data_IF_962621891427
#
_entry.id   IF_962621891427
#
_cell.length_a   1.000
_cell.length_b   1.000
_cell.length_c   1.000
_cell.angle_alpha   90.00
_cell.angle_beta   90.00
_cell.angle_gamma   90.00
#
_symmetry.space_group_name_H-M   'P 1'
#
loop_
_entity.id
_entity.type
_entity.pdbx_description
1 polymer ?
#
# COMPACT_ATOMS: atom_id res chain seq x y z
N UNK A 1 -0.78 -36.35 -33.03
CA UNK A 1 0.01 -36.06 -33.05
C UNK A 1 -0.21 -34.43 -31.94
N UNK A 2 1.05 -35.18 -30.59
CA UNK A 2 1.93 -33.97 -30.21
C UNK A 2 0.95 -33.01 -29.24
N UNK A 3 0.60 -33.55 -28.02
CA UNK A 3 0.64 -32.71 -26.85
C UNK A 3 2.52 -32.76 -26.68
N UNK A 4 2.20 -31.65 -26.28
CA UNK A 4 4.02 -31.13 -25.93
C UNK A 4 4.58 -31.70 -24.67
N UNK A 5 5.21 -32.71 -24.73
CA UNK A 5 6.23 -33.59 -23.33
C UNK A 5 7.37 -32.39 -23.50
N UNK A 6 7.80 -31.35 -22.39
CA UNK A 6 9.36 -31.20 -21.94
C UNK A 6 8.47 -31.12 -20.06
N UNK A 7 8.39 -32.61 -19.72
CA UNK A 7 9.20 -32.86 -18.16
C UNK A 7 10.23 -32.63 -18.45
N UNK A 8 11.23 -31.80 -17.65
CA UNK A 8 12.71 -32.20 -17.53
C UNK A 8 12.52 -33.27 -16.08
N UNK A 9 12.65 -34.51 -16.69
CA UNK A 9 12.96 -35.57 -16.07
C UNK A 9 14.34 -35.45 -15.04
N UNK A 10 14.68 -35.57 -13.55
CA UNK A 10 15.18 -35.97 -12.98
C UNK A 10 16.79 -35.28 -13.40
N UNK A 11 17.09 -35.01 -12.09
CA UNK A 11 17.97 -35.52 -10.66
C UNK A 11 17.96 -34.61 -9.73
N UNK A 12 17.19 -35.22 -8.43
CA UNK A 12 17.80 -35.06 -6.67
C UNK A 12 16.76 -35.15 -6.30
N UNK A 13 17.01 -36.68 -5.20
CA UNK A 13 16.61 -36.66 -4.23
C UNK A 13 14.68 -37.20 -4.41
N UNK A 14 14.41 -38.18 -4.34
CA UNK A 14 13.13 -38.47 -3.99
C UNK A 14 12.42 -38.62 -2.61
N UNK A 15 13.36 -38.58 -1.32
CA UNK A 15 13.10 -38.29 0.04
C UNK A 15 12.70 -36.66 0.29
N UNK A 16 13.43 -35.56 0.01
CA UNK A 16 13.52 -34.59 -0.35
C UNK A 16 12.62 -33.59 -0.47
N UNK A 17 12.47 -33.75 -1.50
CA UNK A 17 10.78 -33.18 -2.31
C UNK A 17 9.32 -33.63 -1.40
N UNK A 18 9.40 -34.98 -0.87
CA UNK A 18 8.46 -34.95 0.11
C UNK A 18 8.71 -34.40 1.08
N UNK A 19 9.51 -33.93 1.67
CA UNK A 19 9.67 -32.82 2.94
C UNK A 19 9.54 -31.52 2.77
N UNK A 20 9.92 -30.95 1.68
CA UNK A 20 9.19 -29.40 0.61
C UNK A 20 7.75 -29.09 1.00
N UNK A 21 7.15 -30.29 0.34
CA UNK A 21 5.53 -30.26 0.13
C UNK A 21 4.94 -30.76 1.82
N UNK A 22 5.48 -31.62 2.65
CA UNK A 22 4.79 -31.94 3.86
C UNK A 22 5.15 -30.11 4.63
N UNK A 23 6.04 -29.74 4.86
CA UNK A 23 6.89 -28.57 5.02
C UNK A 23 5.72 -27.04 4.76
N UNK A 24 5.43 -27.16 3.46
CA UNK A 24 4.60 -26.33 2.56
C UNK A 24 2.99 -26.43 3.35
N UNK A 25 2.74 -27.73 3.29
CA UNK A 25 1.37 -27.71 3.50
C UNK A 25 0.85 -27.77 4.70
N UNK A 26 2.20 -27.70 5.77
CA UNK A 26 2.02 -27.41 7.08
C UNK A 26 1.98 -26.04 7.62
N UNK A 27 2.58 -25.09 6.99
CA UNK A 27 2.83 -24.21 7.16
C UNK A 27 1.34 -22.99 6.36
N UNK A 28 0.19 -23.78 5.67
CA UNK A 28 -0.78 -23.40 4.85
C UNK A 28 -1.47 -23.69 5.96
N UNK A 29 -1.56 -24.75 6.79
CA UNK A 29 -2.58 -25.28 7.75
C UNK A 29 -2.59 -24.40 8.78
N UNK A 30 -1.45 -24.00 9.44
CA UNK A 30 -1.02 -23.57 10.57
C UNK A 30 -1.80 -22.03 10.03
N UNK A 31 -1.75 -21.65 9.11
CA UNK A 31 -1.61 -19.86 8.84
C UNK A 31 -3.37 -19.97 8.61
N UNK A 32 -4.09 -21.42 8.05
CA UNK A 32 -5.87 -20.88 7.97
C UNK A 32 -5.87 -21.45 9.46
N UNK A 33 -5.43 -22.12 10.27
CA UNK A 33 -6.11 -22.00 11.54
C UNK A 33 -5.60 -20.79 12.67
N UNK A 34 -4.90 -19.86 12.15
CA UNK A 34 -4.69 -18.57 12.76
C UNK A 34 -5.39 -17.60 12.01
N UNK A 35 -5.45 -17.46 10.71
CA UNK A 35 -6.62 -16.62 10.44
C UNK A 35 -8.18 -17.00 10.89
N UNK A 36 -8.38 -18.41 11.19
CA UNK A 36 -9.93 -18.44 11.52
C UNK A 36 -10.06 -18.41 13.20
N UNK A 37 -8.79 -18.51 13.72
CA UNK A 37 -9.30 -17.87 14.97
C UNK A 37 -8.76 -16.45 15.65
N UNK A 38 -8.54 -15.44 14.38
CA UNK A 38 -8.42 -14.78 14.88
C UNK A 38 -9.78 -13.84 15.11
N UNK A 39 -9.89 -12.72 15.64
CA UNK A 39 -10.65 -12.37 16.43
C UNK A 39 -10.82 -10.54 15.96
N UNK A 40 -11.67 -9.78 16.50
CA UNK A 40 -11.89 -8.22 16.54
C UNK A 40 -11.06 -8.01 17.80
N UNK A 41 -10.50 -7.42 18.17
CA UNK A 41 -9.56 -7.14 19.74
C UNK A 41 -10.17 -5.75 20.03
N UNK A 42 -10.55 -5.69 21.00
CA UNK A 42 -10.62 -4.25 21.60
C UNK A 42 -9.44 -3.49 21.60
N UNK A 43 -9.28 -2.27 20.80
CA UNK A 43 -8.06 -1.67 20.60
C UNK A 43 -7.81 -1.34 21.84
N UNK A 44 -6.31 -1.66 21.52
CA UNK A 44 -5.03 -1.23 22.63
C UNK A 44 -5.65 -2.00 23.85
N UNK A 45 -6.22 -3.18 23.60
CA UNK A 45 -6.01 -4.19 24.78
C UNK A 45 -4.66 -4.90 24.91
N UNK A 46 -5.18 -5.94 25.69
CA UNK A 46 -4.02 -7.63 25.65
C UNK A 46 -4.39 -7.91 24.53
N UNK A 47 -5.76 -8.58 24.40
CA UNK A 47 -5.76 -9.02 23.15
C UNK A 47 -5.34 -8.13 21.87
N UNK A 48 -5.16 -6.95 21.79
CA UNK A 48 -4.58 -6.41 20.46
C UNK A 48 -3.45 -6.50 20.37
N UNK A 49 -2.73 -6.83 21.24
CA UNK A 49 -1.29 -7.07 21.26
C UNK A 49 -0.76 -8.03 20.57
N UNK A 50 -1.65 -9.35 20.71
CA UNK A 50 -1.71 -10.04 20.66
C UNK A 50 -2.03 -10.81 19.02
N UNK A 51 -2.83 -9.59 18.64
CA UNK A 51 -3.74 -9.55 17.13
C UNK A 51 -2.31 -9.38 16.52
N UNK A 52 -1.86 -7.67 16.66
CA UNK A 52 -0.84 -7.48 15.94
C UNK A 52 0.43 -8.25 15.21
N UNK A 53 0.81 -9.27 16.57
CA UNK A 53 1.75 -10.23 16.16
C UNK A 53 1.40 -11.24 15.35
N UNK A 54 -0.14 -11.22 15.51
CA UNK A 54 -0.60 -12.17 14.77
C UNK A 54 -0.69 -12.00 13.09
N UNK A 55 -1.14 -10.71 13.02
CA UNK A 55 -1.50 -10.11 11.76
C UNK A 55 0.34 -10.05 11.23
N UNK A 56 1.06 -9.59 11.62
CA UNK A 56 2.57 -9.49 11.65
C UNK A 56 2.60 -10.72 10.83
N UNK A 57 2.53 -11.64 11.52
CA UNK A 57 2.79 -12.93 11.11
C UNK A 57 2.33 -13.59 9.37
N UNK A 58 0.84 -12.90 9.88
CA UNK A 58 0.32 -13.45 8.34
C UNK A 58 0.79 -12.34 7.36
N UNK A 59 0.77 -11.05 7.40
CA UNK A 59 1.59 -9.99 6.55
C UNK A 59 3.04 -10.92 5.72
N UNK A 60 3.78 -11.23 7.13
CA UNK A 60 5.06 -11.76 6.37
C UNK A 60 4.79 -12.64 5.05
N UNK A 61 3.51 -13.69 5.80
CA UNK A 61 3.59 -15.20 4.67
C UNK A 61 3.08 -14.64 3.87
N UNK A 62 1.85 -13.55 3.63
CA UNK A 62 1.53 -13.22 2.17
C UNK A 62 2.86 -12.09 1.48
N UNK A 63 3.44 -11.77 2.22
CA UNK A 63 5.17 -10.93 1.09
C UNK A 63 5.79 -11.94 0.75
N UNK A 64 5.95 -13.30 1.49
CA UNK A 64 6.53 -14.61 1.11
C UNK A 64 5.68 -15.24 -0.12
N UNK A 65 4.54 -15.42 0.10
CA UNK A 65 4.08 -15.88 -1.50
C UNK A 65 4.04 -15.04 -2.71
N UNK A 66 4.17 -13.83 -2.29
CA UNK A 66 4.25 -12.40 -3.16
C UNK A 66 5.43 -12.37 -3.83
N UNK A 67 6.61 -12.45 -2.90
CA UNK A 67 7.68 -12.41 -3.63
C UNK A 67 8.59 -13.64 -4.08
N UNK A 68 7.81 -14.40 -3.71
CA UNK A 68 8.29 -15.41 -4.66
C UNK A 68 8.14 -16.04 -5.59
N UNK A 69 7.60 -15.04 -6.68
CA UNK A 69 7.04 -14.62 -7.70
C UNK A 69 8.24 -14.10 -8.16
N UNK A 70 9.42 -13.83 -7.51
CA UNK A 70 10.28 -13.28 -7.88
C UNK A 70 11.87 -13.68 -6.62
N UNK A 71 11.84 -14.96 -6.68
CA UNK A 71 12.84 -15.78 -6.29
C UNK A 71 14.42 -15.26 -6.49
N UNK A 72 14.28 -14.92 -8.01
CA UNK A 72 15.60 -15.13 -8.30
C UNK A 72 15.78 -13.48 -7.85
N UNK A 73 15.51 -12.97 -7.69
CA UNK A 73 15.54 -11.06 -6.89
C UNK A 73 15.85 -11.69 -5.87
N UNK A 74 15.12 -12.49 -4.57
CA UNK A 74 15.75 -12.80 -3.40
C UNK A 74 17.45 -13.32 -3.58
N UNK A 75 17.11 -14.83 -4.22
CA UNK A 75 18.67 -15.44 -4.64
C UNK A 75 19.70 -14.72 -4.94
N UNK A 76 19.05 -13.30 -5.17
CA UNK A 76 20.23 -11.94 -6.12
C UNK A 76 21.14 -11.50 -4.97
N UNK A 77 19.57 -11.19 -3.84
CA UNK A 77 20.14 -9.93 -2.99
C UNK A 77 21.16 -10.74 -2.05
N UNK A 78 20.54 -12.20 -1.87
CA UNK A 78 21.40 -13.34 -0.71
C UNK A 78 22.73 -13.49 -1.07
N UNK A 79 23.14 -13.69 -2.42
CA UNK A 79 24.30 -13.96 -3.22
C UNK A 79 25.31 -12.41 -2.84
N UNK A 80 24.34 -11.60 -3.29
CA UNK A 80 25.22 -10.18 -3.30
C UNK A 80 25.58 -10.00 -2.16
N UNK A 81 24.59 -10.16 -0.67
CA UNK A 81 25.00 -9.94 0.71
C UNK A 81 26.20 -10.94 0.96
N UNK A 82 26.33 -12.32 0.31
CA UNK A 82 27.28 -12.98 0.65
C UNK A 82 28.77 -12.88 -0.37
N UNK A 83 28.50 -11.97 -1.28
CA UNK A 83 29.82 -12.09 -2.19
C UNK A 83 30.41 -10.54 -1.23
N UNK A 84 29.23 -9.18 -0.97
CA UNK A 84 30.30 -8.83 0.29
C UNK A 84 31.01 -8.84 1.56
N UNK A 85 30.64 -9.83 2.09
CA UNK A 85 30.75 -10.57 3.54
C UNK A 85 32.05 -11.28 2.72
N UNK A 86 32.99 -11.97 1.89
CA UNK A 86 33.83 -12.45 1.48
C UNK A 86 35.01 -11.64 0.86
N UNK A 87 34.22 -10.07 0.54
CA UNK A 87 35.13 -9.14 0.14
C UNK A 87 35.91 -8.37 1.24
N UNK A 88 34.50 -8.14 2.43
CA UNK A 88 35.20 -7.72 4.11
C UNK A 88 36.14 -8.32 4.44
N UNK A 89 35.64 -9.56 4.28
CA UNK A 89 36.32 -10.90 5.32
C UNK A 89 37.85 -10.84 4.76
N UNK A 90 38.40 -10.49 3.02
CA UNK A 90 39.71 -10.86 2.77
C UNK A 90 40.46 -8.87 2.64
N UNK A 91 39.70 -8.08 3.38
CA UNK A 91 40.56 -7.25 3.37
C UNK A 91 40.49 -7.02 5.43
N UNK A 92 40.30 -7.33 5.65
CA UNK A 92 40.74 -7.83 7.05
C UNK A 92 42.31 -8.70 7.09
N UNK A 93 42.33 -9.80 6.50
CA UNK A 93 43.15 -10.72 6.52
C UNK A 93 44.40 -9.80 5.84
N UNK A 94 44.40 -9.15 4.94
CA UNK A 94 45.54 -8.22 4.27
C UNK A 94 46.27 -7.03 4.78
N UNK A 95 45.88 -6.54 5.65
CA UNK A 95 46.50 -6.05 6.72
C UNK A 95 47.65 -5.89 7.88
N UNK A 96 47.73 -6.74 7.78
CA UNK A 96 48.67 -7.63 9.33
C UNK A 96 49.90 -8.17 9.17
N UNK A 97 50.61 -7.99 7.77
CA UNK A 97 51.65 -8.38 7.44
C UNK A 97 52.64 -7.01 7.13
N UNK A 98 53.02 -6.58 7.98
CA UNK A 98 54.25 -5.48 8.17
C UNK A 98 55.03 -6.27 9.28
N UNK A 99 56.07 -6.64 8.74
CA UNK A 99 57.66 -7.49 8.97
C UNK A 99 58.12 -6.37 10.23
N UNK A 100 58.38 -6.94 11.54
CA UNK A 100 59.85 -6.75 12.10
C UNK A 100 60.86 -7.18 11.92
N UNK A 101 61.48 -6.42 11.53
CA UNK A 101 63.41 -7.04 11.13
C UNK A 101 64.29 -6.12 12.13
N UNK A 102 64.64 -6.65 13.43
CA UNK A 102 65.77 -5.89 14.13
C UNK A 102 67.43 -6.48 13.33
N UNK A 103 67.59 -4.93 13.62
CA UNK A 103 69.26 -5.34 14.04
C UNK A 103 69.94 -4.14 14.39
N UNK A 104 70.87 -3.57 15.29
CA UNK A 104 71.26 -2.79 16.00
C UNK A 104 72.64 -2.22 15.41
N UNK A 105 72.85 -1.63 15.83
CA UNK A 105 73.97 -0.91 16.91
C UNK A 105 74.36 0.39 16.77
N UNK A 106 74.66 0.99 18.12
CA UNK A 106 75.94 2.29 18.70
C UNK A 106 76.13 3.59 17.77
N UNK A 107 76.16 4.38 19.10
CA UNK A 107 76.86 5.66 19.38
C UNK A 107 76.80 7.15 18.73
N UNK A 108 76.52 7.98 19.58
CA UNK A 108 76.88 9.70 19.62
C UNK A 108 75.67 9.97 18.92
N UNK A 109 75.97 11.17 19.30
CA UNK A 109 75.61 12.02 20.43
C UNK A 109 75.08 13.61 20.12
N UNK A 110 74.45 13.86 21.68
CA UNK A 110 75.00 15.45 21.54
C UNK A 110 73.56 16.17 20.93
N UNK A 111 72.75 17.28 22.46
CA UNK A 111 71.90 18.38 22.88
C UNK A 111 70.88 18.93 22.26
N UNK A 112 70.02 19.53 23.41
CA UNK A 112 69.39 20.33 23.23
C UNK A 112 67.85 20.31 22.61
N UNK A 113 67.16 20.62 23.21
CA UNK A 113 66.63 21.93 23.89
C UNK A 113 65.04 21.67 24.36
N UNK A 114 64.66 21.77 25.80
CA UNK A 114 63.74 22.70 26.27
C UNK A 114 62.28 22.66 25.67
N UNK A 115 61.05 22.83 26.03
CA UNK A 115 60.31 22.96 27.54
C UNK A 115 59.23 23.29 27.10
N UNK A 116 58.24 22.72 27.76
CA UNK A 116 56.93 24.00 28.65
C UNK A 116 55.82 24.09 27.76
N UNK A 117 54.69 24.17 27.62
CA UNK A 117 53.65 23.82 29.12
C UNK A 117 52.42 24.19 28.50
N UNK A 118 51.06 23.67 28.84
CA UNK A 118 50.45 24.33 29.58
C UNK A 118 49.26 24.96 29.49
N UNK A 119 48.52 25.32 29.86
CA UNK A 119 47.19 26.65 30.26
C UNK A 119 47.23 27.52 28.89
N UNK A 120 46.48 27.68 28.67
CA UNK A 120 44.70 27.96 29.39
C UNK A 120 43.55 28.89 28.72
N UNK A 121 42.53 29.16 28.95
CA UNK A 121 41.08 29.45 28.45
C UNK A 121 41.14 30.69 27.81
N UNK A 122 40.37 31.39 26.95
CA UNK A 122 39.89 32.53 27.77
C UNK A 122 38.74 33.02 26.45
N UNK A 123 37.27 33.43 26.77
CA UNK A 123 36.59 34.39 26.30
C UNK A 123 36.35 34.64 24.65
N UNK A 124 35.09 35.19 24.61
CA UNK A 124 34.33 36.16 23.57
C UNK A 124 32.92 36.16 24.38
N UNK A 125 32.79 37.55 24.89
CA UNK A 125 31.78 37.62 25.60
C UNK A 125 30.75 39.01 24.72
N UNK A 126 29.60 39.08 24.70
CA UNK A 126 28.39 40.48 24.75
C UNK A 126 28.05 40.78 23.51
N UNK A 127 26.99 40.82 23.20
CA UNK A 127 25.83 42.70 23.46
C UNK A 127 24.63 41.73 23.35
N UNK A 128 23.92 42.91 24.07
CA UNK A 128 22.71 43.10 24.02
C UNK A 128 22.18 43.90 22.46
N UNK A 129 20.25 43.73 22.90
CA UNK A 129 19.55 44.14 22.36
C UNK A 129 18.02 43.96 22.61
N UNK A 130 17.51 44.72 23.54
CA UNK A 130 15.92 45.13 24.20
C UNK A 130 15.03 45.33 23.11
N UNK A 131 13.67 44.60 23.49
CA UNK A 131 12.44 45.21 22.80
C UNK A 131 10.98 44.34 23.34
N UNK A 132 10.98 45.17 24.31
CA UNK A 132 9.49 45.18 25.00
C UNK A 132 8.27 45.71 24.26
N UNK A 133 6.87 44.64 24.23
CA UNK A 133 5.88 45.44 24.33
C UNK A 133 4.70 44.41 24.35
N UNK A 134 3.22 44.72 24.38
CA UNK A 134 2.73 44.22 25.61
C UNK A 134 1.84 43.00 25.75
N UNK A 135 1.70 42.24 26.60
CA UNK A 135 0.48 41.06 26.91
C UNK A 135 -1.06 42.35 27.47
N UNK A 136 -1.69 41.73 26.53
CA UNK A 136 -3.50 42.17 26.95
C UNK A 136 -3.70 41.04 28.07
N UNK A 137 -3.95 41.32 29.38
CA UNK A 137 -4.85 40.40 30.36
C UNK A 137 -6.52 39.81 30.31
N UNK A 138 -6.52 39.15 30.78
CA UNK A 138 -7.29 38.09 31.33
C UNK A 138 -9.00 39.18 31.16
N UNK A 139 -10.35 38.32 31.26
CA UNK A 139 -11.36 38.69 31.82
C UNK A 139 -11.60 37.12 32.02
N UNK A 140 -12.03 36.68 33.60
CA UNK A 140 -12.99 35.75 34.14
C UNK A 140 -14.27 35.83 33.82
N UNK A 141 -15.03 35.15 33.23
CA UNK A 141 -16.64 35.20 33.77
C UNK A 141 -16.74 33.93 33.87
N UNK A 142 -17.60 33.48 35.32
CA UNK A 142 -18.51 32.01 35.10
C UNK A 142 -19.91 32.30 36.24
N UNK A 143 -20.48 31.89 36.38
CA UNK A 143 -21.43 30.99 35.80
C UNK A 143 -23.01 31.15 35.54
N UNK A 144 -23.47 30.85 34.02
CA UNK A 144 -24.96 31.53 34.28
C UNK A 144 -25.83 29.94 34.34
N UNK A 145 -26.49 29.98 34.77
CA UNK A 145 -27.31 28.22 35.66
C UNK A 145 -28.81 28.41 34.49
N UNK A 146 -29.94 27.61 34.32
CA UNK A 146 -30.83 27.14 33.50
C UNK A 146 -30.03 26.74 32.29
N UNK A 147 -31.24 25.61 31.65
CA UNK A 147 -32.40 24.63 31.68
C UNK A 147 -31.95 23.62 30.95
N UNK A 148 -32.91 22.27 31.97
CA UNK A 148 -33.15 21.43 31.17
C UNK A 148 -34.07 21.81 29.86
N UNK A 149 -33.80 20.40 29.03
CA UNK A 149 -35.35 19.87 28.26
C UNK A 149 -34.73 18.92 26.83
N UNK A 150 -35.08 17.75 27.37
CA UNK A 150 -35.57 17.09 26.57
C UNK A 150 -34.91 16.52 24.97
N UNK A 151 -34.19 14.97 25.38
CA UNK A 151 -34.51 13.78 24.64
C UNK A 151 -35.52 13.82 23.96
N UNK A 152 -35.57 13.90 22.53
CA UNK A 152 -36.52 12.19 22.49
C UNK A 152 -36.25 11.64 20.97
N UNK A 153 -36.10 10.16 21.14
CA UNK A 153 -36.43 8.96 20.30
C UNK A 153 -35.54 8.18 19.58
N UNK A 154 -35.09 7.48 19.55
CA UNK A 154 -34.55 5.95 19.44
C UNK A 154 -36.64 6.08 18.82
N UNK A 155 -35.96 5.55 17.09
CA UNK A 155 -36.95 4.75 16.13
C UNK A 155 -36.25 3.75 16.12
N UNK A 156 -36.60 2.34 16.61
CA UNK A 156 -36.79 0.97 16.24
C UNK A 156 -37.73 0.62 14.81
N UNK A 157 -37.00 0.79 13.72
CA UNK A 157 -37.80 0.04 12.53
C UNK A 157 -37.64 -1.29 12.90
N UNK A 158 -38.74 -2.15 12.97
CA UNK A 158 -38.55 -3.28 12.37
C UNK A 158 -38.98 -3.58 11.48
N UNK A 159 -37.94 -4.77 10.81
CA UNK A 159 -37.80 -4.97 9.11
C UNK A 159 -38.44 -6.75 9.42
N UNK A 160 -39.65 -6.99 9.62
CA UNK A 160 -40.20 -8.16 9.52
C UNK A 160 -40.23 -9.15 8.22
N UNK A 161 -39.19 -10.25 8.28
CA UNK A 161 -38.63 -11.29 6.61
C UNK A 161 -40.40 -11.80 6.91
N UNK A 162 -40.81 -11.53 5.60
CA UNK A 162 -42.19 -11.95 4.98
C UNK A 162 -41.26 -13.31 3.98
N UNK A 163 -41.54 -14.56 4.56
CA UNK A 163 -40.74 -15.88 3.66
C UNK A 163 -42.59 -16.01 2.67
N UNK A 164 -41.53 -15.78 1.28
CA UNK A 164 -42.13 -16.16 0.18
C UNK A 164 -41.83 -17.81 -0.12
N UNK A 165 -42.77 -18.89 -0.16
CA UNK A 165 -43.06 -19.68 -0.76
C UNK A 165 -42.93 -19.68 -1.97
N UNK A 166 -41.89 -20.92 -3.02
CA UNK A 166 -42.29 -21.57 -3.73
C UNK A 166 -43.67 -21.88 -4.23
N UNK A 167 -43.48 -21.58 -5.49
CA UNK A 167 -44.35 -22.41 -6.29
C UNK A 167 -44.06 -22.36 -7.82
N UNK A 168 -44.10 -23.22 -8.48
CA UNK A 168 -43.52 -23.66 -9.78
C UNK A 168 -44.46 -23.63 -10.54
N UNK A 169 -44.26 -23.12 -12.22
CA UNK A 169 -45.16 -23.02 -13.24
C UNK A 169 -44.13 -23.70 -14.05
N UNK A 170 -44.46 -24.44 -14.73
CA UNK A 170 -44.30 -25.19 -15.84
C UNK A 170 -44.48 -24.73 -17.11
N UNK A 171 -43.49 -24.40 -17.94
CA UNK A 171 -43.63 -24.00 -19.33
C UNK A 171 -42.72 -24.73 -20.49
N UNK A 172 -43.47 -25.65 -21.21
CA UNK A 172 -43.07 -26.52 -22.26
C UNK A 172 -43.06 -25.13 -23.20
N UNK A 173 -41.61 -25.33 -24.10
CA UNK A 173 -41.98 -24.80 -25.63
C UNK A 173 -41.28 -25.66 -26.20
N UNK A 174 -41.32 -26.01 -27.58
CA UNK A 174 -40.92 -26.70 -28.92
C UNK A 174 -39.79 -25.62 -29.75
N UNK A 175 -38.82 -26.12 -30.23
CA UNK A 175 -38.50 -26.28 -31.72
C UNK A 175 -38.44 -25.11 -32.31
N UNK A 176 -36.99 -24.30 -32.69
CA UNK A 176 -36.66 -24.64 -34.33
C UNK A 176 -35.15 -24.22 -34.00
N UNK A 177 -34.74 -25.21 -35.51
CA UNK A 177 -33.09 -24.94 -35.92
C UNK A 177 -33.52 -24.26 -36.88
N UNK A 178 -32.70 -22.98 -38.03
CA UNK A 178 -31.79 -23.54 -39.04
C UNK A 178 -30.47 -23.14 -39.01
N UNK A 179 -29.56 -22.82 -39.82
CA UNK A 179 -28.68 -24.05 -40.81
C UNK A 179 -27.28 -23.95 -40.88
N UNK A 180 -26.57 -24.83 -40.65
CA UNK A 180 -24.83 -25.03 -41.13
C UNK A 180 -24.50 -24.70 -42.81
N UNK A 181 -23.64 -24.28 -43.11
CA UNK A 181 -22.56 -24.04 -43.94
C UNK A 181 -21.63 -22.92 -44.31
N UNK A 182 -20.74 -23.03 -45.43
CA UNK A 182 -19.29 -24.38 -45.29
C UNK A 182 -17.82 -23.78 -44.55
N UNK A 183 -17.05 -24.14 -45.09
CA UNK A 183 -15.50 -24.26 -44.89
C UNK A 183 -14.61 -23.75 -46.28
N UNK A 184 -13.68 -22.62 -46.19
CA UNK A 184 -12.79 -22.93 -47.03
C UNK A 184 -11.29 -21.84 -46.40
N UNK A 185 -10.38 -22.12 -47.25
CA UNK A 185 -8.99 -22.58 -46.52
C UNK A 185 -7.90 -21.82 -46.07
N UNK A 186 -6.84 -22.85 -45.51
CA UNK A 186 -5.51 -22.35 -44.97
C UNK A 186 -4.57 -21.92 -45.75
N UNK A 187 -4.05 -20.73 -45.45
CA UNK A 187 -2.88 -20.43 -45.99
C UNK A 187 -1.42 -20.28 -45.01
N UNK A 188 -0.52 -20.88 -44.98
CA UNK A 188 0.60 -20.91 -44.31
C UNK A 188 1.38 -19.98 -44.88
N UNK A 189 2.76 -19.45 -43.68
CA UNK A 189 3.72 -18.11 -44.18
C UNK A 189 4.21 -18.19 -42.99
N UNK A 190 5.28 -18.61 -42.85
CA UNK A 190 6.62 -18.48 -41.90
C UNK A 190 7.37 -17.14 -41.96
N UNK A 191 7.66 -16.88 -40.97
CA UNK A 191 9.34 -16.08 -40.74
C UNK A 191 9.34 -16.16 -39.18
N UNK A 192 10.35 -16.95 -38.79
CA UNK A 192 10.92 -16.63 -37.76
C UNK A 192 12.07 -15.74 -37.97
N UNK A 193 12.32 -14.85 -36.87
CA UNK A 193 13.85 -14.05 -36.96
C UNK A 193 13.47 -13.47 -35.56
N UNK A 194 14.38 -14.43 -34.96
CA UNK A 194 15.25 -14.41 -33.39
C UNK A 194 15.79 -13.16 -33.29
N UNK A 195 16.19 -12.19 -32.43
CA UNK A 195 16.77 -11.51 -32.13
C UNK A 195 16.91 -10.90 -30.76
N UNK A 196 17.42 -11.73 -30.23
CA UNK A 196 18.11 -11.44 -28.73
C UNK A 196 18.89 -10.33 -28.36
N UNK A 197 18.89 -9.49 -27.58
CA UNK A 197 19.64 -8.08 -27.40
C UNK A 197 19.41 -8.18 -26.24
N UNK A 198 20.77 -8.13 -25.27
CA UNK A 198 20.13 -7.98 -23.48
C UNK A 198 19.89 -6.76 -23.12
N UNK A 199 18.89 -6.67 -22.26
CA UNK A 199 18.08 -5.36 -21.18
C UNK A 199 18.34 -6.48 -19.69
N UNK A 200 19.00 -5.90 -19.02
CA UNK A 200 19.14 -6.64 -17.83
C UNK A 200 18.91 -5.56 -16.97
N UNK A 201 17.84 -4.48 -17.12
CA UNK A 201 17.40 -3.82 -16.13
C UNK A 201 15.74 -3.53 -16.59
N UNK A 202 14.78 -4.32 -15.08
CA UNK A 202 13.46 -4.35 -15.06
C UNK A 202 12.52 -5.44 -14.72
N UNK A 203 13.20 -6.33 -13.86
CA UNK A 203 12.57 -7.89 -12.71
C UNK A 203 12.07 -6.95 -11.83
N UNK A 204 12.34 -5.99 -11.03
CA UNK A 204 11.88 -5.74 -10.05
C UNK A 204 10.28 -4.76 -10.05
N UNK A 205 10.09 -3.94 -11.35
CA UNK A 205 9.28 -3.61 -12.01
C UNK A 205 8.40 -4.16 -12.18
N UNK A 206 8.43 -5.28 -12.77
CA UNK A 206 7.20 -6.13 -13.28
C UNK A 206 6.44 -7.17 -12.58
N UNK A 207 7.19 -7.44 -11.12
CA UNK A 207 6.81 -8.03 -10.09
C UNK A 207 5.31 -7.66 -9.30
N UNK A 208 5.13 -6.00 -9.37
CA UNK A 208 4.45 -5.37 -8.38
C UNK A 208 2.75 -4.73 -9.33
N UNK A 209 3.86 -4.46 -10.85
CA UNK A 209 2.58 -4.39 -12.11
C UNK A 209 2.34 -5.20 -12.56
N UNK A 210 2.27 -6.57 -12.51
CA UNK A 210 1.68 -7.89 -12.87
C UNK A 210 0.44 -8.53 -12.32
N UNK A 211 0.18 -7.67 -10.89
CA UNK A 211 -1.23 -8.34 -10.13
C UNK A 211 -2.75 -8.17 -10.91
N UNK A 212 -2.59 -6.95 -11.35
CA UNK A 212 -4.10 -6.76 -12.36
C UNK A 212 -4.06 -7.52 -13.96
N UNK A 213 -3.57 -8.37 -14.12
CA UNK A 213 -3.53 -9.27 -15.63
C UNK A 213 -4.44 -9.93 -15.65
N UNK A 214 -5.38 -9.35 -15.29
CA UNK A 214 -6.74 -9.73 -16.04
C UNK A 214 -7.35 -11.37 -16.04
N UNK A 215 -6.89 -12.32 -15.96
CA UNK A 215 -7.68 -13.47 -16.16
C UNK A 215 -7.10 -14.83 -15.26
N UNK A 216 -6.54 -14.26 -14.13
CA UNK A 216 -6.35 -15.47 -12.93
C UNK A 216 -7.43 -15.24 -11.75
N UNK A 217 -8.60 -16.13 -11.80
CA UNK A 217 -9.09 -15.83 -10.36
C UNK A 217 -8.23 -15.82 -8.96
N UNK A 218 -8.55 -15.57 -7.78
CA UNK A 218 -8.26 -15.68 -6.56
C UNK A 218 -7.82 -17.20 -6.19
N UNK A 219 -8.73 -18.07 -7.21
CA UNK A 219 -8.55 -19.68 -6.70
C UNK A 219 -7.81 -20.38 -7.46
N UNK A 220 -7.30 -19.53 -8.99
CA UNK A 220 -5.98 -20.29 -9.77
C UNK A 220 -4.60 -19.58 -8.99
N UNK A 221 -4.36 -18.85 -8.11
CA UNK A 221 -3.25 -18.45 -7.50
C UNK A 221 -2.28 -19.23 -6.69
N UNK A 222 -1.29 -19.10 -6.98
CA UNK A 222 -0.90 -20.06 -5.63
C UNK A 222 -0.42 -19.28 -3.88
N UNK A 223 -1.29 -18.19 -4.30
CA UNK A 223 -1.20 -17.63 -2.94
C UNK A 223 -2.63 -18.08 -1.88
N UNK A 224 -2.36 -18.84 -0.99
CA UNK A 224 -3.07 -19.35 0.31
C UNK A 224 -3.89 -18.27 1.35
N UNK A 225 -2.91 -17.21 1.19
CA UNK A 225 -3.02 -16.87 2.60
C UNK A 225 -4.52 -15.96 2.43
N UNK A 226 -4.32 -14.99 1.55
CA UNK A 226 -5.40 -14.28 1.41
C UNK A 226 -6.99 -14.90 0.68
N UNK A 227 -6.59 -15.94 0.08
CA UNK A 227 -7.63 -16.95 0.06
C UNK A 227 -8.38 -17.39 1.19
N UNK A 228 -7.73 -17.97 2.04
CA UNK A 228 -8.05 -18.29 3.73
C UNK A 228 -8.98 -16.90 4.16
N UNK A 229 -8.09 -15.63 4.34
CA UNK A 229 -9.03 -14.39 4.88
C UNK A 229 -10.20 -14.31 4.18
N UNK A 230 -10.84 -14.62 2.58
CA UNK A 230 -11.69 -14.48 1.92
C UNK A 230 -12.65 -15.25 2.77
N UNK A 231 -12.14 -16.86 2.47
CA UNK A 231 -13.02 -18.29 2.84
C UNK A 231 -13.20 -17.79 4.24
N UNK A 232 -12.78 -17.58 5.30
CA UNK A 232 -12.72 -18.09 6.95
C UNK A 232 -13.76 -16.77 6.79
N UNK A 233 -14.21 -15.44 5.99
CA UNK A 233 -15.01 -14.26 6.15
C UNK A 233 -14.38 -13.04 6.93
N UNK A 234 -12.92 -13.30 7.20
CA UNK A 234 -12.19 -11.77 7.71
C UNK A 234 -11.71 -10.53 7.28
N UNK A 235 -12.12 -10.76 5.78
CA UNK A 235 -11.74 -9.72 5.07
C UNK A 235 -12.34 -8.27 5.89
N UNK A 236 -13.90 -8.24 6.08
CA UNK A 236 -14.66 -7.16 6.37
C UNK A 236 -14.70 -6.98 7.93
N UNK A 237 -13.61 -8.03 8.37
CA UNK A 237 -13.30 -7.98 9.93
C UNK A 237 -12.19 -6.87 10.23
N UNK A 238 -11.30 -7.45 9.33
CA UNK A 238 -9.84 -6.89 9.65
C UNK A 238 -10.08 -5.06 9.06
N UNK A 239 -11.33 -4.80 7.56
CA UNK A 239 -11.63 -3.71 7.18
C UNK A 239 -12.05 -2.09 8.27
N UNK A 240 -12.81 -3.31 9.48
CA UNK A 240 -13.17 -2.71 10.57
C UNK A 240 -12.19 -2.01 11.61
N UNK A 241 -11.08 -3.42 11.78
CA UNK A 241 -10.42 -2.86 12.68
C UNK A 241 -9.26 -2.03 12.28
N UNK A 242 -9.33 -2.14 11.00
CA UNK A 242 -8.17 -0.94 10.02
C UNK A 242 -8.97 0.89 10.59
N UNK A 243 -10.31 0.80 9.82
CA UNK A 243 -10.89 1.86 10.36
C UNK A 243 -11.11 2.16 11.57
N UNK A 244 -11.54 1.28 12.60
CA UNK A 244 -11.20 1.83 14.06
C UNK A 244 -9.93 2.15 14.74
N UNK A 245 -9.11 1.66 14.33
CA UNK A 245 -7.81 1.86 14.68
C UNK A 245 -7.16 3.38 14.24
N UNK A 246 -7.42 4.19 13.00
CA UNK A 246 -7.40 5.29 12.39
C UNK A 246 -8.34 6.25 13.07
N UNK A 247 -9.18 6.03 13.69
CA UNK A 247 -10.42 6.76 14.28
C UNK A 247 -9.32 7.23 15.83
N UNK A 248 -9.13 5.77 16.48
CA UNK A 248 -8.70 6.05 17.64
C UNK A 248 -6.92 6.54 17.52
N UNK A 249 -6.34 6.50 17.09
CA UNK A 249 -5.21 7.41 16.70
C UNK A 249 -5.05 8.91 16.15
N UNK A 250 -6.52 9.28 15.43
CA UNK A 250 -6.63 10.33 15.11
C UNK A 250 -7.07 10.81 16.87
N UNK A 251 -7.62 10.20 17.14
CA UNK A 251 -7.80 10.96 18.94
C UNK A 251 -6.65 11.22 19.75
N UNK A 252 -5.64 10.20 19.70
CA UNK A 252 -4.68 10.29 20.36
C UNK A 252 -3.73 11.48 19.58
N UNK A 253 -3.89 11.68 18.39
CA UNK A 253 -3.51 13.03 17.77
C UNK A 253 -3.57 14.12 18.25
N UNK A 254 -5.57 14.36 18.18
CA UNK A 254 -5.80 15.51 18.56
C UNK A 254 -5.64 15.86 20.04
N UNK A 255 -5.31 14.84 20.77
CA UNK A 255 -5.13 15.09 22.30
C UNK A 255 -6.18 14.70 22.75
N UNK A 256 -7.73 14.01 22.36
CA UNK A 256 -8.76 13.70 22.88
C UNK A 256 -7.90 12.45 24.14
N UNK A 257 -6.99 11.91 23.75
CA UNK A 257 -6.90 10.76 24.34
C UNK A 257 -4.96 10.52 24.67
N UNK A 258 -4.71 10.16 25.93
CA UNK A 258 -2.99 10.09 26.37
C UNK A 258 -2.71 9.11 25.96
N UNK A 259 -1.48 9.35 25.39
CA UNK A 259 -0.38 7.90 25.28
C UNK A 259 -0.39 7.04 26.71
N UNK A 260 -0.68 7.85 27.79
CA UNK A 260 -0.49 7.06 28.99
C UNK A 260 -1.71 6.65 29.41
N UNK A 261 -3.06 6.82 29.04
CA UNK A 261 -4.31 6.02 29.13
C UNK A 261 -4.11 4.64 28.45
N UNK A 262 -3.68 4.83 26.93
CA UNK A 262 -3.50 3.45 26.24
C UNK A 262 -2.40 2.25 26.70
N UNK A 263 -1.35 3.04 27.18
CA UNK A 263 -0.23 2.27 28.00
C UNK A 263 -0.47 1.19 28.95
N UNK A 264 -1.78 1.87 29.79
CA UNK A 264 -2.27 1.57 31.10
C UNK A 264 -3.41 0.21 30.91
N UNK A 265 -3.69 0.14 29.85
CA UNK A 265 -4.63 -0.70 29.28
C UNK A 265 -3.95 -1.81 28.13
N UNK A 266 -2.98 -1.65 27.80
CA UNK A 266 -2.32 -2.28 26.36
C UNK A 266 -1.06 -3.58 27.20
N UNK A 267 -1.05 -2.94 28.55
CA UNK A 267 0.29 -3.75 29.27
C UNK A 267 1.56 -3.58 28.51
N UNK A 268 1.61 -2.90 27.75
CA UNK A 268 3.13 -2.25 27.27
C UNK A 268 3.78 -1.39 28.26
N UNK A 269 4.98 -1.57 28.14
CA UNK A 269 6.13 -0.84 29.18
C UNK A 269 6.06 1.11 28.97
N UNK A 270 6.67 1.10 27.90
CA UNK A 270 6.46 2.57 27.69
C UNK A 270 6.29 2.63 26.06
N UNK A 271 6.09 4.37 25.51
CA UNK A 271 5.69 4.99 24.89
C UNK A 271 6.01 4.22 23.67
N UNK A 272 7.52 4.24 23.55
CA UNK A 272 8.05 3.87 22.25
C UNK A 272 7.62 2.51 21.91
N UNK A 273 7.67 1.57 22.32
CA UNK A 273 7.22 0.01 22.64
C UNK A 273 5.93 0.12 22.08
N UNK A 274 4.84 1.07 22.14
CA UNK A 274 3.28 1.06 21.71
C UNK A 274 3.27 2.05 20.84
N UNK A 275 4.21 2.96 20.40
CA UNK A 275 4.24 3.65 19.41
C UNK A 275 4.68 2.70 18.01
N UNK A 276 5.73 1.90 18.25
CA UNK A 276 6.24 0.82 17.31
C UNK A 276 5.01 -0.21 16.89
N UNK A 277 4.78 -0.97 18.07
CA UNK A 277 3.77 -1.49 18.01
C UNK A 277 2.32 -1.08 16.96
N UNK A 278 1.83 -0.14 17.06
CA UNK A 278 0.80 1.05 16.19
C UNK A 278 1.29 1.23 15.10
N UNK A 279 2.86 1.60 14.88
CA UNK A 279 3.27 1.06 13.31
C UNK A 279 2.86 0.89 12.94
N UNK A 280 3.29 -0.69 13.53
CA UNK A 280 3.58 -2.08 13.04
C UNK A 280 2.11 -2.83 12.53
N UNK A 281 1.48 -2.19 13.46
CA UNK A 281 -0.08 -3.21 13.38
C UNK A 281 -0.59 -2.56 11.84
N UNK A 282 -0.34 -0.98 12.28
CA UNK A 282 -1.24 -0.14 10.84
C UNK A 282 -0.98 -0.64 9.59
N UNK A 283 0.59 -0.54 9.37
CA UNK A 283 1.34 -1.02 8.05
C UNK A 283 1.06 -2.34 8.04
N UNK A 284 1.33 -3.27 8.37
CA UNK A 284 0.72 -4.85 8.09
C UNK A 284 -0.56 -5.16 7.68
N UNK A 285 -1.70 -4.37 8.66
CA UNK A 285 -3.09 -4.60 8.14
C UNK A 285 -3.49 -4.02 6.79
N UNK A 286 -3.01 -2.78 6.87
CA UNK A 286 -2.83 -1.91 5.34
C UNK A 286 -2.33 -2.32 4.55
N UNK A 287 -1.07 -3.00 4.42
CA UNK A 287 -0.66 -4.31 3.35
C UNK A 287 -1.60 -5.51 3.33
N UNK A 288 -1.98 -6.00 3.89
CA UNK A 288 -2.83 -6.97 3.71
C UNK A 288 -4.05 -6.63 3.60
N UNK A 289 -4.65 -5.41 3.81
CA UNK A 289 -5.36 -5.00 3.31
C UNK A 289 -5.63 -4.70 1.17
N UNK A 290 -4.32 -4.33 1.06
CA UNK A 290 -3.83 -3.80 -0.01
C UNK A 290 -3.72 -5.24 -1.25
N UNK A 291 -3.48 -6.36 -0.77
CA UNK A 291 -3.25 -7.65 -1.25
C UNK A 291 -4.52 -8.31 -1.48
N UNK A 292 -5.26 -8.39 -0.49
CA UNK A 292 -6.86 -8.28 -0.46
C UNK A 292 -7.69 -7.89 -1.66
N UNK A 293 -7.23 -6.88 -1.82
CA UNK A 293 -7.49 -5.52 -2.88
C UNK A 293 -7.23 -6.16 -4.62
N UNK A 294 -6.14 -7.05 -4.92
CA UNK A 294 -5.91 -7.14 -5.91
C UNK A 294 -6.64 -8.69 -6.58
N UNK A 295 -7.31 -8.99 -5.67
CA UNK A 295 -8.35 -9.68 -6.39
C UNK A 295 -9.50 -9.66 -6.40
N UNK A 296 -10.31 -9.71 -7.47
CA UNK A 296 -11.82 -9.58 -8.27
C UNK A 296 -12.59 -9.86 -6.65
N UNK A 297 -12.57 -11.27 -6.49
CA UNK A 297 -13.25 -11.97 -5.28
C UNK A 297 -13.68 -11.35 -3.85
N UNK A 298 -12.55 -10.37 -3.12
CA UNK A 298 -11.98 -10.17 -2.81
C UNK A 298 -12.66 -8.45 -2.85
N UNK A 299 -13.10 -8.48 -3.74
CA UNK A 299 -13.38 -7.02 -3.94
C UNK A 299 -14.97 -6.98 -4.15
N UNK A 300 -15.64 -8.25 -4.35
CA UNK A 300 -17.14 -8.68 -4.60
C UNK A 300 -17.62 -8.60 -3.03
N UNK A 301 -16.81 -8.96 -1.73
CA UNK A 301 -17.10 -8.99 -0.53
C UNK A 301 -17.02 -8.53 0.37
N UNK A 302 -16.30 -7.13 -0.10
CA UNK A 302 -16.37 -6.21 0.45
C UNK A 302 -17.17 -5.21 1.02
N UNK A 303 -17.63 -4.63 2.16
CA UNK A 303 -18.77 -3.74 2.42
C UNK A 303 -17.72 -2.40 1.69
N UNK A 304 -18.51 -2.17 0.71
CA UNK A 304 -18.60 -0.76 -0.23
C UNK A 304 -18.90 0.40 0.59
N UNK A 305 -19.37 1.23 1.26
CA UNK A 305 -19.53 1.49 2.00
C UNK A 305 -18.56 2.03 3.12
N UNK A 306 -18.09 1.45 3.57
CA UNK A 306 -17.21 1.15 4.75
C UNK A 306 -15.86 1.73 3.78
N UNK A 307 -15.43 0.92 2.98
CA UNK A 307 -13.98 0.56 1.85
C UNK A 307 -14.22 2.39 1.48
N UNK A 308 -15.58 3.24 1.03
CA UNK A 308 -15.32 4.33 0.74
C UNK A 308 -14.96 5.40 1.35
N UNK A 309 -15.90 4.99 2.92
CA UNK A 309 -16.01 6.15 3.93
C UNK A 309 -14.07 6.02 4.46
N UNK A 310 -13.44 4.53 4.56
CA UNK A 310 -12.07 4.63 5.04
C UNK A 310 -10.94 5.47 3.87
N UNK A 311 -11.08 5.14 2.59
CA UNK A 311 -10.50 5.85 1.77
C UNK A 311 -10.89 7.42 1.82
N UNK A 312 -11.72 7.60 1.73
CA UNK A 312 -11.94 9.24 1.85
C UNK A 312 -11.42 9.85 3.31
N UNK A 313 -11.61 8.65 4.66
CA UNK A 313 -10.97 9.43 5.75
C UNK A 313 -9.55 9.51 5.93
N UNK A 314 -9.20 8.85 5.14
CA UNK A 314 -7.76 8.89 5.12
C UNK A 314 -6.55 9.24 4.06
N UNK A 315 -7.50 9.83 3.19
CA UNK A 315 -6.76 10.95 2.06
C UNK A 315 -6.45 11.95 2.74
N UNK A 316 -5.59 12.16 3.79
CA UNK A 316 -4.93 13.25 4.77
C UNK A 316 -3.58 13.52 4.52
N UNK A 317 -3.69 14.80 3.94
CA UNK A 317 -2.10 15.74 3.16
C UNK A 317 -1.40 15.59 4.90
N UNK A 318 -2.01 16.21 6.05
CA UNK A 318 -1.21 16.65 7.04
C UNK A 318 -0.31 15.19 7.77
N UNK A 319 -1.40 14.19 7.91
CA UNK A 319 -1.02 13.34 8.29
C UNK A 319 0.06 12.22 7.92
N UNK A 320 -0.28 12.40 6.47
CA UNK A 320 1.17 11.97 4.98
C UNK A 320 2.10 12.65 5.20
N UNK A 321 2.02 13.70 5.21
CA UNK A 321 3.19 14.89 5.02
C UNK A 321 4.11 14.35 7.06
N UNK A 322 3.49 14.02 8.10
CA UNK A 322 4.20 14.26 8.73
C UNK A 322 4.34 12.61 9.32
N UNK A 323 4.04 11.82 8.43
CA UNK A 323 4.13 10.08 8.79
C UNK A 323 5.55 9.94 7.79
N UNK A 324 5.39 11.03 6.60
CA UNK A 324 7.08 10.93 5.68
C UNK A 324 7.68 11.53 6.28
N UNK A 325 7.70 12.36 7.17
CA UNK A 325 9.03 12.53 8.01
C UNK A 325 9.64 11.91 9.04
N UNK A 326 8.39 11.30 9.33
CA UNK A 326 8.93 10.45 10.84
C UNK A 326 8.93 8.95 10.19
N UNK A 327 8.61 7.79 9.36
CA UNK A 327 9.11 6.50 8.66
C UNK A 327 9.76 6.51 7.33
N UNK A 328 9.86 8.21 6.90
CA UNK A 328 10.76 7.77 5.47
C UNK A 328 10.02 7.10 4.60
N UNK A 329 10.60 6.21 3.50
CA UNK A 329 9.72 5.37 2.55
C UNK A 329 8.90 4.10 3.34
N UNK A 330 8.70 3.98 4.11
CA UNK A 330 7.78 3.04 5.12
C UNK A 330 6.16 3.71 5.01
N UNK A 331 6.51 5.08 4.75
CA UNK A 331 5.22 6.01 4.39
C UNK A 331 4.33 5.40 3.57
N UNK A 332 4.59 4.93 2.57
CA UNK A 332 4.14 4.13 1.44
C UNK A 332 3.90 2.83 1.88
N UNK A 333 4.12 2.19 2.98
CA UNK A 333 2.97 1.21 3.70
C UNK A 333 1.65 1.32 4.73
N UNK A 334 1.71 2.97 5.12
CA UNK A 334 0.49 3.38 5.72
C UNK A 334 -0.67 3.84 4.79
N UNK A 335 -1.85 3.72 5.71
CA UNK A 335 -3.10 3.87 5.23
C UNK A 335 -3.28 4.79 4.51
N UNK A 336 -2.71 6.37 4.77
CA UNK A 336 -2.69 7.11 3.62
C UNK A 336 -2.28 6.99 2.65
N UNK A 337 -1.79 6.54 2.35
CA UNK A 337 -0.78 6.15 1.46
C UNK A 337 -1.87 5.08 0.56
N UNK A 338 -1.91 3.72 1.20
CA UNK A 338 -2.61 2.45 0.27
C UNK A 338 -3.98 2.88 0.00
N UNK A 339 -4.62 3.85 0.27
CA UNK A 339 -5.64 3.78 -0.10
C UNK A 339 -6.14 4.06 -1.27
N UNK A 340 -5.37 4.26 -2.00
CA UNK A 340 -5.18 5.47 -3.16
C UNK A 340 -5.40 4.12 -3.83
N UNK A 341 -4.23 2.69 -3.88
CA UNK A 341 -3.86 1.53 -4.10
C UNK A 341 -5.47 1.22 -3.71
N UNK A 342 -6.00 1.24 -2.66
CA UNK A 342 -7.61 0.59 -2.62
C UNK A 342 -8.41 0.81 -4.00
N UNK A 343 -8.28 2.40 -3.90
CA UNK A 343 -9.43 3.10 -4.95
C UNK A 343 -9.15 2.59 -6.33
N UNK A 344 -7.83 2.49 -6.91
CA UNK A 344 -7.42 2.21 -8.11
C UNK A 344 -8.04 0.82 -8.16
N UNK A 345 -8.13 -0.28 -7.23
CA UNK A 345 -8.11 -1.72 -7.56
C UNK A 345 -9.56 -1.86 -7.82
N UNK A 346 -10.34 -0.77 -7.11
CA UNK A 346 -12.30 -0.94 -7.31
C UNK A 346 -11.87 -0.09 -8.49
N UNK A 347 -11.30 0.58 -9.02
CA UNK A 347 -11.87 1.31 -10.72
C UNK A 347 -11.60 0.28 -11.66
N UNK A 348 -10.01 -0.28 -11.72
CA UNK A 348 -9.50 -1.44 -12.57
C UNK A 348 -10.46 -2.73 -12.66
N UNK A 349 -11.70 -2.78 -11.72
CA UNK A 349 -12.43 -4.30 -11.95
C UNK A 349 -13.97 -3.23 -11.46
N UNK A 350 -14.02 -1.93 -12.12
CA UNK A 350 -15.37 -1.68 -11.57
C UNK A 350 -16.47 -2.36 -12.82
N UNK A 351 -15.84 -2.99 -13.96
CA UNK A 351 -16.84 -3.83 -14.98
C UNK A 351 -17.38 -4.67 -14.57
N UNK A 352 -16.60 -5.61 -13.38
CA UNK A 352 -17.29 -6.77 -12.60
C UNK A 352 -17.71 -6.75 -11.46
N UNK A 353 -18.18 -5.62 -11.00
CA UNK A 353 -18.01 -4.76 -9.65
C UNK A 353 -19.80 -4.02 -10.31
N UNK A 354 -19.98 -3.54 -8.96
CA UNK A 354 -21.53 -2.61 -9.51
C UNK A 354 -21.04 -1.29 -9.66
N UNK A 355 -20.57 -0.75 -10.60
CA UNK A 355 -20.05 -0.15 -11.27
C UNK A 355 -21.49 1.38 -11.00
N UNK A 356 -22.14 1.22 -10.86
CA UNK A 356 -23.13 2.09 -10.68
C UNK A 356 -23.42 2.60 -8.92
N UNK A 357 -23.00 1.64 -8.68
CA UNK A 357 -23.16 2.16 -6.62
C UNK A 357 -21.49 2.89 -6.67
N UNK A 358 -20.86 1.85 -6.83
CA UNK A 358 -18.81 2.45 -6.90
C UNK A 358 -18.84 3.42 -7.37
N UNK A 359 -19.65 4.36 -8.46
CA UNK A 359 -19.47 5.55 -8.98
C UNK A 359 -20.28 6.66 -8.10
N UNK A 360 -21.46 6.42 -8.02
CA UNK A 360 -22.43 7.21 -7.23
C UNK A 360 -22.08 7.49 -5.60
N UNK A 361 -21.55 6.46 -5.39
CA UNK A 361 -20.96 6.55 -3.91
C UNK A 361 -19.29 7.32 -3.72
N UNK A 362 -18.54 7.48 -5.16
CA UNK A 362 -17.24 8.21 -5.23
C UNK A 362 -17.93 9.61 -5.77
N UNK A 363 -18.99 9.70 -6.35
CA UNK A 363 -19.46 10.90 -6.51
C UNK A 363 -19.73 11.94 -5.24
N UNK A 364 -20.85 11.33 -4.54
CA UNK A 364 -21.25 11.40 -3.01
C UNK A 364 -20.44 12.06 -2.12
N UNK A 365 -18.96 11.01 -2.01
CA UNK A 365 -18.00 11.65 -1.05
C UNK A 365 -16.90 12.31 -1.61
N UNK A 366 -17.37 13.20 -2.96
CA UNK A 366 -16.23 14.01 -3.32
C UNK A 366 -14.31 13.19 -3.78
N UNK A 367 -14.72 11.94 -3.92
CA UNK A 367 -13.23 11.42 -3.71
C UNK A 367 -12.23 11.48 -5.08
N UNK A 368 -12.88 12.10 -6.02
CA UNK A 368 -11.68 12.50 -6.73
C UNK A 368 -10.94 14.09 -6.71
N UNK A 369 -11.88 15.43 -6.44
CA UNK A 369 -11.12 16.58 -6.03
C UNK A 369 -10.78 16.06 -4.86
N UNK A 370 -11.13 15.45 -3.99
CA UNK A 370 -10.06 14.94 -3.09
C UNK A 370 -8.69 14.54 -3.00
N UNK A 371 -8.96 13.48 -3.50
CA UNK A 371 -7.65 12.72 -4.46
C UNK A 371 -6.12 13.85 -4.98
N UNK A 372 -7.09 14.66 -6.01
CA UNK A 372 -6.42 15.52 -6.71
C UNK A 372 -5.71 16.74 -5.77
N UNK A 373 -6.46 16.89 -4.90
CA UNK A 373 -6.19 18.19 -3.77
C UNK A 373 -4.97 17.62 -2.87
N UNK A 374 -5.47 16.34 -2.19
CA UNK A 374 -4.42 15.73 -2.09
C UNK A 374 -2.92 15.35 -2.69
N UNK A 375 -3.06 14.67 -4.06
CA UNK A 375 -1.95 15.00 -4.70
C UNK A 375 -1.33 16.14 -5.27
N UNK A 376 -1.65 16.99 -4.80
CA UNK A 376 -1.20 18.09 -5.49
C UNK A 376 -0.38 18.83 -4.42
N UNK A 377 -0.59 18.43 -2.99
CA UNK A 377 0.30 18.76 -1.65
C UNK A 377 1.06 17.86 -1.66
N UNK A 378 0.98 16.55 -1.98
CA UNK A 378 1.88 15.63 -1.68
C UNK A 378 2.88 14.83 -2.90
N UNK A 379 2.31 15.23 -4.16
CA UNK A 379 3.35 14.19 -5.46
C UNK A 379 4.63 14.92 -5.66
N UNK A 380 5.19 15.94 -5.09
CA UNK A 380 6.62 16.44 -5.14
C UNK A 380 7.20 15.73 -3.82
N UNK A 381 6.96 14.79 -3.03
CA UNK A 381 7.50 14.01 -2.18
C UNK A 381 7.35 12.61 -2.12
N UNK A 382 7.05 12.12 -3.76
CA UNK A 382 6.85 11.00 -3.88
C UNK A 382 8.04 10.58 -5.17
N UNK A 383 8.25 9.35 -4.83
CA UNK A 383 8.96 8.61 -6.17
C UNK A 383 8.35 8.46 -7.26
N UNK A 384 9.35 8.12 -8.45
CA UNK A 384 8.30 8.13 -9.59
C UNK A 384 7.59 7.00 -10.08
N UNK A 385 7.69 5.95 -9.29
CA UNK A 385 6.71 4.62 -8.93
C UNK A 385 5.68 5.04 -8.43
N UNK A 386 5.96 5.84 -7.32
CA UNK A 386 4.44 6.06 -6.86
C UNK A 386 3.45 7.01 -7.51
N UNK A 387 4.42 7.77 -7.77
CA UNK A 387 3.75 9.34 -9.00
C UNK A 387 2.43 8.36 -9.54
N UNK A 388 3.11 7.18 -10.59
CA UNK A 388 2.54 6.81 -11.86
C UNK A 388 1.21 5.95 -11.15
N UNK A 389 1.60 5.46 -10.07
CA UNK A 389 0.72 4.40 -9.31
C UNK A 389 -0.70 5.52 -8.80
N UNK A 390 -0.63 6.70 -8.47
CA UNK A 390 -1.00 7.98 -8.25
C UNK A 390 -2.32 8.12 -9.16
N UNK A 391 -1.33 8.09 -10.92
CA UNK A 391 -1.65 8.84 -11.75
C UNK A 391 -2.76 7.66 -12.51
N UNK A 392 -2.47 6.48 -12.63
CA UNK A 392 -3.16 4.85 -13.31
C UNK A 392 -4.46 4.95 -12.32
N UNK A 393 -4.40 5.35 -11.14
CA UNK A 393 -5.70 5.32 -9.99
C UNK A 393 -6.64 6.47 -10.65
N UNK A 394 -6.25 7.58 -11.14
CA UNK A 394 -7.12 9.05 -11.82
C UNK A 394 -7.87 8.15 -13.09
N UNK A 395 -6.52 7.78 -13.73
CA UNK A 395 -6.77 7.17 -15.02
C UNK A 395 -8.28 5.97 -15.15
N UNK A 396 -8.13 4.92 -14.10
CA UNK A 396 -9.16 3.86 -13.79
C UNK A 396 -9.84 4.59 -13.26
N UNK A 397 -10.07 5.88 -12.41
CA UNK A 397 -12.04 6.75 -11.85
C UNK A 397 -12.19 6.95 -13.52
N UNK A 398 -10.93 7.38 -14.76
CA UNK A 398 -11.33 8.17 -16.06
C UNK A 398 -11.98 7.21 -16.50
N UNK A 399 -11.45 6.29 -17.05
CA UNK A 399 -11.82 5.16 -17.79
C UNK A 399 -13.43 4.12 -17.48
N UNK A 400 -14.02 4.70 -16.30
CA UNK A 400 -15.42 3.94 -15.96
C UNK A 400 -16.60 4.69 -17.09
N UNK A 401 -17.10 4.27 -17.48
CA UNK A 401 -18.36 4.32 -18.13
C UNK A 401 -19.06 5.70 -17.77
N UNK A 402 -19.62 5.00 -16.42
CA UNK A 402 -19.89 6.08 -15.58
C UNK A 402 -19.36 8.12 -15.59
N UNK A 403 -18.08 7.89 -15.58
CA UNK A 403 -17.14 8.98 -15.59
C UNK A 403 -17.61 9.30 -17.29
N UNK A 404 -17.54 8.57 -17.96
CA UNK A 404 -17.79 9.28 -19.25
C UNK A 404 -18.93 9.44 -20.10
N UNK A 405 -20.19 8.91 -19.20
CA UNK A 405 -21.42 10.00 -19.93
C UNK A 405 -21.51 10.87 -18.34
N UNK A 406 -21.05 10.94 -17.07
CA UNK A 406 -21.50 11.64 -16.03
C UNK A 406 -20.36 12.53 -15.40
N UNK A 407 -18.97 13.51 -16.25
CA UNK A 407 -17.85 13.83 -15.77
C UNK A 407 -18.14 14.90 -14.84
N UNK A 408 -19.26 15.76 -15.44
CA UNK A 408 -19.26 17.21 -14.40
C UNK A 408 -19.55 16.59 -12.93
N UNK A 409 -20.29 15.37 -13.06
CA UNK A 409 -20.44 15.31 -10.89
C UNK A 409 -19.53 14.42 -10.52
N UNK A 410 -18.58 14.32 -10.90
CA UNK A 410 -17.11 13.85 -10.60
C UNK A 410 -16.44 15.27 -10.06
N UNK A 411 -16.27 16.35 -11.09
CA UNK A 411 -15.79 17.29 -10.62
C UNK A 411 -16.18 18.50 -9.91
N UNK A 412 -17.73 18.56 -10.13
CA UNK A 412 -18.75 19.24 -9.89
C UNK A 412 -18.64 20.68 -10.80
N UNK A 413 -18.45 21.79 -9.79
CA UNK A 413 -18.09 23.45 -10.67
C UNK A 413 -16.87 23.52 -10.38
N UNK A 414 -16.22 22.86 -9.70
CA UNK A 414 -14.31 23.21 -9.08
C UNK A 414 -13.18 23.12 -10.04
N UNK A 415 -13.50 24.28 -10.58
CA UNK A 415 -11.93 24.62 -11.29
C UNK A 415 -10.96 24.67 -11.06
N UNK A 416 -10.51 24.75 -9.69
CA UNK A 416 -9.26 25.16 -9.14
C UNK A 416 -8.91 23.80 -9.03
N UNK A 417 -9.74 22.61 -9.00
CA UNK A 417 -9.27 21.05 -8.57
C UNK A 417 -9.03 20.32 -10.52
N UNK A 418 -9.57 21.27 -11.95
CA UNK A 418 -9.35 21.00 -12.93
C UNK A 418 -7.79 21.51 -12.99
N UNK A 419 -7.57 22.82 -12.72
CA UNK A 419 -6.55 23.07 -12.93
C UNK A 419 -4.94 22.61 -12.58
N UNK A 420 -5.51 22.35 -10.81
CA UNK A 420 -4.43 21.34 -10.11
C UNK A 420 -4.29 19.95 -11.03
N UNK A 421 -5.28 19.42 -11.88
CA UNK A 421 -4.85 18.45 -12.35
C UNK A 421 -3.93 18.30 -13.54
N UNK A 422 -4.23 19.57 -14.17
CA UNK A 422 -3.77 19.83 -15.28
C UNK A 422 -2.12 20.02 -14.77
N UNK A 423 -2.03 20.99 -14.10
CA UNK A 423 -0.42 21.21 -13.53
C UNK A 423 0.19 20.15 -13.36
N UNK A 424 -0.02 19.46 -12.64
CA UNK A 424 0.44 18.09 -12.19
C UNK A 424 0.57 17.22 -13.21
N UNK A 425 0.24 17.00 -14.06
CA UNK A 425 0.20 16.35 -15.22
C UNK A 425 1.21 17.10 -15.95
N UNK A 426 1.39 18.22 -16.09
CA UNK A 426 2.21 19.00 -16.70
C UNK A 426 3.93 18.79 -16.37
N UNK A 427 3.97 19.11 -14.56
CA UNK A 427 5.10 18.88 -14.07
C UNK A 427 5.31 17.18 -13.65
N UNK A 428 5.17 16.68 -13.81
CA UNK A 428 5.33 15.63 -12.97
C UNK A 428 5.05 14.02 -14.04
N UNK A 429 3.81 14.55 -14.72
CA UNK A 429 3.37 12.85 -15.71
C UNK A 429 4.18 12.83 -16.79
N UNK A 430 4.28 14.41 -17.61
CA UNK A 430 4.64 14.73 -18.87
C UNK A 430 6.07 13.35 -19.44
N UNK A 431 6.92 13.95 -18.54
CA UNK A 431 8.27 13.51 -18.30
C UNK A 431 8.47 11.99 -18.60
N UNK A 432 7.28 11.48 -17.64
CA UNK A 432 7.26 9.92 -17.06
C UNK A 432 6.33 9.20 -18.56
N UNK A 433 6.02 10.04 -19.26
CA UNK A 433 5.25 8.96 -20.20
C UNK A 433 6.61 8.48 -21.78
N UNK A 434 7.30 8.35 -21.16
CA UNK A 434 8.99 7.55 -22.22
C UNK A 434 8.40 6.76 -22.76
N UNK A 435 8.05 5.88 -22.31
CA UNK A 435 7.23 4.19 -22.71
C UNK A 435 5.88 3.79 -23.26
N UNK A 436 5.78 3.54 -24.28
CA UNK A 436 4.39 2.89 -25.10
C UNK A 436 3.58 2.61 -23.67
N UNK A 437 3.67 1.35 -23.12
CA UNK A 437 3.15 0.68 -21.73
C UNK A 437 2.33 1.87 -20.99
N UNK A 438 2.98 2.86 -20.29
CA UNK A 438 2.82 3.83 -19.76
C UNK A 438 1.83 4.83 -20.12
N UNK A 439 2.16 4.90 -21.24
CA UNK A 439 1.21 5.60 -22.28
C UNK A 439 -0.26 5.64 -22.06
N UNK A 440 -0.16 4.02 -22.75
CA UNK A 440 -1.32 3.26 -22.44
C UNK A 440 -2.27 3.01 -21.18
N UNK A 441 -1.52 2.54 -20.10
CA UNK A 441 -1.95 2.87 -18.57
C UNK A 441 -3.04 3.84 -17.93
N UNK A 442 -2.00 5.15 -18.72
CA UNK A 442 -2.68 6.11 -18.55
C UNK A 442 -3.61 7.08 -19.87
N UNK A 443 -3.82 6.50 -20.30
CA UNK A 443 -4.43 7.10 -21.70
C UNK A 443 -5.86 7.87 -21.37
N UNK A 444 -6.87 7.32 -20.37
CA UNK A 444 -7.70 7.64 -20.48
C UNK A 444 -7.24 9.25 -19.29
N UNK A 445 -6.64 9.34 -18.65
CA UNK A 445 -5.79 10.81 -17.34
C UNK A 445 -5.35 11.65 -19.20
N UNK A 446 -4.74 10.86 -19.92
CA UNK A 446 -4.23 12.11 -20.89
C UNK A 446 -5.34 12.91 -21.72
N UNK A 447 -6.54 11.62 -21.93
CA UNK A 447 -7.76 12.70 -22.72
C UNK A 447 -8.72 13.60 -21.74
N UNK A 448 -8.75 13.00 -20.51
CA UNK A 448 -9.13 14.10 -19.45
C UNK A 448 -8.26 15.49 -19.36
N UNK A 449 -7.01 15.13 -19.36
CA UNK A 449 -6.27 16.30 -19.17
C UNK A 449 -6.19 17.62 -20.76
N UNK A 450 -6.22 16.76 -21.83
CA UNK A 450 -6.14 17.47 -22.81
C UNK A 450 -7.69 18.33 -23.32
N UNK A 451 -8.81 17.22 -22.40
CA UNK A 451 -10.25 18.06 -22.78
C UNK A 451 -10.31 19.40 -21.55
N UNK A 452 -10.08 19.06 -20.46
CA UNK A 452 -9.83 20.60 -19.79
C UNK A 452 -8.73 21.49 -20.27
N UNK A 453 -7.45 21.50 -20.86
CA UNK A 453 -6.90 21.96 -21.65
C UNK A 453 -7.98 22.98 -22.52
N UNK A 454 -8.46 22.46 -23.47
CA UNK A 454 -9.14 22.62 -24.75
C UNK A 454 -10.37 23.73 -24.29
N UNK A 455 -11.06 22.88 -22.67
CA UNK A 455 -11.98 23.61 -22.25
C UNK A 455 -11.69 25.14 -21.39
N UNK A 456 -10.24 25.32 -20.99
CA UNK A 456 -10.04 26.98 -20.69
C UNK A 456 -8.90 27.21 -21.19
N UNK A 457 -8.88 26.96 -22.76
CA UNK A 457 -7.95 27.37 -23.73
C UNK A 457 -6.21 27.56 -23.17
N UNK A 458 -5.78 26.49 -22.56
CA UNK A 458 -4.46 26.08 -22.03
C UNK A 458 -3.94 25.43 -23.41
N UNK A 459 -3.04 25.89 -24.26
CA UNK A 459 -2.20 25.24 -25.07
C UNK A 459 -0.94 24.47 -24.61
#
# INVERSE_FOLDING_TARGET
>A
MFFGARRQKHYQSGSEANSLDAVSKKIAEDVRKEIKDMKHPSLFSKEWVVSCDLIEKITKVVLMEREDLNFEAITAKLNKDESKKIEEDKHSETSSIAVNDEQGNDHSSTQATTSSGATSATNTSLDDIDEEQPVPKTTTVRPGTASLINNPRKKKSNIQFGSSTLHGSTFSNTQKKPPTSPSRPSTSGSSIISSSTHSSVNHKQQAITTSFSGDQTLWDRDEYCIRFIVEEGKLNMLLRILDEFKDEQAKITGGQKTMQEVLTTSDIKDETELTNKMNKFEMNLAVLMMYSFHSLESLQTLDMYQTLDLINKNMNTKTFLDNKLKLGDDVYKTTEYLVIDYLRSLFVHIEKLDESKISNLTIERKLLPKLIQFLEKTVSHMGEHEIIRCFETISAIAAAETFQTSREKYFGSDKDVKMALVKMYDTHVKKLLNNYDRKKSLRSLIDIVNRIKIEYGLD
#
